data_IF_792551843447
#
_entry.id   IF_792551843447
#
_cell.length_a   1.000
_cell.length_b   1.000
_cell.length_c   1.000
_cell.angle_alpha   90.00
_cell.angle_beta   90.00
_cell.angle_gamma   90.00
#
_symmetry.space_group_name_H-M   'P 1'
#
loop_
_entity.id
_entity.type
_entity.pdbx_description
1 polymer ?
#
# COMPACT_ATOMS: atom_id res chain seq x y z
N UNK A 1 -36.32 16.56 -32.41
CA UNK A 1 -36.02 16.03 -31.27
C UNK A 1 -36.88 16.53 -30.49
N UNK A 2 -38.20 15.84 -30.27
CA UNK A 2 -39.48 16.40 -29.17
C UNK A 2 -38.98 15.97 -27.66
N UNK A 3 -38.19 14.87 -27.35
CA UNK A 3 -37.75 14.55 -26.39
C UNK A 3 -37.14 15.34 -25.11
N UNK A 4 -36.37 16.74 -25.48
CA UNK A 4 -35.90 17.42 -24.54
C UNK A 4 -36.53 18.39 -24.83
N UNK A 5 -37.95 19.15 -25.14
CA UNK A 5 -38.34 19.99 -25.53
C UNK A 5 -38.87 20.56 -23.54
N UNK A 6 -38.98 19.68 -22.57
CA UNK A 6 -39.71 20.11 -21.59
C UNK A 6 -38.21 20.50 -20.24
N UNK A 7 -37.29 20.35 -21.09
CA UNK A 7 -35.96 20.77 -20.47
C UNK A 7 -35.29 22.28 -21.28
N UNK A 8 -36.10 23.01 -21.84
CA UNK A 8 -35.84 24.28 -22.76
C UNK A 8 -35.97 25.24 -21.63
N UNK A 9 -36.53 25.30 -21.04
CA UNK A 9 -36.85 26.31 -20.05
C UNK A 9 -35.93 26.25 -18.75
N UNK A 10 -36.20 25.14 -18.42
CA UNK A 10 -34.45 25.27 -17.81
C UNK A 10 -33.23 25.53 -17.88
N UNK A 11 -32.82 24.93 -19.04
CA UNK A 11 -31.86 25.43 -19.83
C UNK A 11 -31.54 27.15 -20.05
N UNK A 12 -32.43 26.70 -20.46
CA UNK A 12 -32.66 28.70 -20.78
C UNK A 12 -32.46 29.60 -19.54
N UNK A 13 -33.28 29.04 -18.68
CA UNK A 13 -32.78 29.88 -17.13
C UNK A 13 -31.55 29.81 -16.58
N UNK A 14 -30.63 29.01 -16.72
CA UNK A 14 -29.30 28.21 -16.55
C UNK A 14 -28.73 29.49 -17.95
N UNK A 15 -29.23 30.09 -18.72
CA UNK A 15 -28.11 30.48 -19.56
C UNK A 15 -27.57 29.77 -20.83
N UNK A 16 -27.86 28.59 -20.86
CA UNK A 16 -27.61 27.90 -22.08
C UNK A 16 -28.47 27.78 -22.83
N UNK A 17 -28.24 27.43 -24.32
CA UNK A 17 -29.19 27.51 -25.45
C UNK A 17 -29.15 25.99 -26.45
N UNK A 18 -27.52 25.46 -26.47
CA UNK A 18 -27.34 24.24 -26.61
C UNK A 18 -26.76 23.68 -25.14
N UNK A 19 -26.30 22.31 -25.61
CA UNK A 19 -25.08 21.33 -24.87
C UNK A 19 -25.14 20.17 -25.76
N UNK A 20 -23.74 19.79 -25.44
CA UNK A 20 -23.06 18.51 -26.15
C UNK A 20 -22.71 17.96 -24.63
N UNK A 21 -22.56 16.61 -24.67
CA UNK A 21 -22.22 15.66 -23.72
C UNK A 21 -21.72 14.79 -24.11
N UNK A 22 -20.07 14.46 -24.12
CA UNK A 22 -19.34 13.44 -24.58
C UNK A 22 -18.75 12.66 -23.44
N UNK A 23 -19.04 11.25 -23.82
CA UNK A 23 -18.40 10.91 -22.10
C UNK A 23 -16.84 10.54 -22.38
N UNK A 24 -16.60 10.27 -21.30
CA UNK A 24 -15.13 9.87 -20.92
C UNK A 24 -15.08 8.46 -21.01
N UNK A 25 -14.42 7.81 -21.49
CA UNK A 25 -14.05 6.46 -21.21
C UNK A 25 -12.77 5.65 -21.77
N UNK A 26 -12.88 5.18 -20.08
CA UNK A 26 -11.67 4.36 -19.88
C UNK A 26 -10.99 3.41 -21.41
N UNK A 27 -10.03 2.88 -21.51
CA UNK A 27 -9.25 1.98 -22.52
C UNK A 27 -9.84 1.00 -22.34
N UNK A 28 -10.64 0.27 -21.02
CA UNK A 28 -11.48 -0.98 -21.29
C UNK A 28 -13.12 -0.58 -21.49
N UNK A 29 -13.18 0.87 -21.74
CA UNK A 29 -14.77 1.09 -22.18
C UNK A 29 -15.59 1.32 -20.80
N UNK A 30 -15.25 1.33 -19.99
CA UNK A 30 -15.77 2.08 -18.61
C UNK A 30 -15.84 3.09 -18.44
N UNK A 31 -17.03 3.59 -17.98
CA UNK A 31 -17.26 5.23 -17.75
C UNK A 31 -16.73 5.60 -16.98
N UNK A 32 -15.87 6.65 -17.06
CA UNK A 32 -15.41 7.35 -16.10
C UNK A 32 -15.47 8.91 -15.34
N UNK A 33 -16.66 9.54 -16.64
CA UNK A 33 -16.89 10.10 -16.34
C UNK A 33 -17.71 11.40 -17.83
N UNK A 34 -18.59 12.34 -17.28
CA UNK A 34 -19.11 13.38 -18.78
C UNK A 34 -18.85 14.39 -19.19
N UNK A 35 -18.08 14.68 -19.76
CA UNK A 35 -17.79 16.21 -20.29
C UNK A 35 -19.38 16.61 -21.06
N UNK A 36 -19.45 17.72 -20.23
CA UNK A 36 -20.81 18.66 -20.64
C UNK A 36 -20.56 19.95 -21.21
N UNK A 37 -20.70 20.29 -22.20
CA UNK A 37 -19.98 22.05 -23.05
C UNK A 37 -21.33 22.45 -23.30
N UNK A 38 -21.63 23.34 -22.42
CA UNK A 38 -23.05 24.33 -22.69
C UNK A 38 -22.53 25.58 -23.57
N UNK A 39 -23.64 25.94 -24.48
CA UNK A 39 -23.32 26.94 -24.84
C UNK A 39 -24.39 27.94 -25.17
N UNK A 40 -24.03 29.15 -25.05
CA UNK A 40 -24.89 30.43 -24.75
C UNK A 40 -25.83 30.48 -25.80
N UNK A 41 -25.42 30.17 -27.01
CA UNK A 41 -26.38 30.08 -28.15
C UNK A 41 -26.42 28.85 -28.86
N UNK A 42 -27.66 28.98 -29.54
CA UNK A 42 -28.12 27.58 -30.63
C UNK A 42 -26.48 27.24 -31.21
N UNK A 43 -26.19 26.20 -31.03
CA UNK A 43 -25.02 26.03 -32.02
C UNK A 43 -24.90 24.17 -31.53
N UNK A 44 -24.43 23.91 -33.26
CA UNK A 44 -24.38 22.43 -33.76
C UNK A 44 -23.31 21.81 -34.10
N UNK A 45 -22.42 21.27 -33.33
CA UNK A 45 -20.96 21.38 -33.61
C UNK A 45 -20.63 20.33 -34.45
N UNK A 46 -19.71 21.12 -35.68
CA UNK A 46 -19.10 20.34 -36.94
C UNK A 46 -18.65 19.27 -36.41
N UNK A 47 -18.44 18.42 -37.62
CA UNK A 47 -17.53 17.06 -37.57
C UNK A 47 -16.12 17.39 -36.87
N UNK A 48 -15.22 17.80 -37.24
CA UNK A 48 -14.58 18.32 -37.20
C UNK A 48 -14.01 18.48 -35.45
N UNK A 49 -14.94 19.73 -34.96
CA UNK A 49 -15.01 19.88 -33.17
C UNK A 49 -15.56 18.45 -32.57
N UNK A 50 -16.28 17.37 -33.15
CA UNK A 50 -16.76 16.25 -32.71
C UNK A 50 -15.57 15.58 -32.55
N UNK A 51 -14.75 15.10 -33.41
CA UNK A 51 -13.42 14.64 -33.66
C UNK A 51 -12.08 15.40 -32.69
N UNK A 52 -11.94 16.90 -32.39
CA UNK A 52 -11.35 16.96 -31.64
C UNK A 52 -11.63 16.91 -30.07
N UNK A 53 -12.75 17.02 -29.99
CA UNK A 53 -13.54 16.80 -28.58
C UNK A 53 -13.10 15.03 -28.29
N UNK A 54 -13.47 14.13 -29.36
CA UNK A 54 -13.54 12.87 -28.81
C UNK A 54 -11.89 12.94 -28.46
N UNK A 55 -10.93 13.32 -29.46
CA UNK A 55 -9.26 13.35 -29.07
C UNK A 55 -8.99 13.48 -27.65
N UNK A 56 -9.35 14.84 -27.32
CA UNK A 56 -9.69 15.39 -26.01
C UNK A 56 -10.20 14.40 -24.87
N UNK A 57 -11.39 13.33 -25.39
CA UNK A 57 -11.73 12.77 -24.13
C UNK A 57 -10.53 11.42 -23.96
N UNK A 58 -10.37 10.88 -25.26
CA UNK A 58 -9.37 9.63 -24.85
C UNK A 58 -8.15 10.40 -23.89
N UNK A 59 -7.41 11.83 -24.22
CA UNK A 59 -6.46 11.85 -23.50
C UNK A 59 -7.12 11.86 -22.12
N UNK A 60 -7.95 12.94 -21.54
CA UNK A 60 -8.40 13.65 -20.27
C UNK A 60 -9.12 11.76 -19.81
N UNK A 61 -9.15 10.33 -20.26
CA UNK A 61 -9.37 9.29 -20.02
C UNK A 61 -7.97 8.99 -19.34
N UNK A 62 -7.39 8.49 -20.04
CA UNK A 62 -6.03 8.39 -19.94
C UNK A 62 -5.25 8.90 -18.52
N UNK A 63 -5.11 10.16 -18.55
CA UNK A 63 -5.09 11.17 -17.47
C UNK A 63 -5.43 10.73 -15.81
N UNK A 64 -6.85 10.55 -16.31
CA UNK A 64 -7.59 10.26 -14.63
C UNK A 64 -7.36 8.99 -14.52
N UNK A 65 -6.89 8.03 -15.42
CA UNK A 65 -7.00 6.39 -14.64
C UNK A 65 -5.19 6.61 -14.76
N UNK A 66 -4.53 7.08 -15.15
CA UNK A 66 -3.04 7.14 -14.52
C UNK A 66 -2.97 7.80 -13.24
N UNK A 67 -3.65 9.10 -12.76
CA UNK A 67 -3.56 9.43 -11.76
C UNK A 67 -4.47 8.60 -10.67
N UNK A 68 -5.61 7.96 -10.80
CA UNK A 68 -6.48 6.58 -10.18
C UNK A 68 -4.97 5.48 -9.89
N UNK A 69 -4.43 5.73 -10.55
CA UNK A 69 -3.45 3.90 -10.70
C UNK A 69 -2.56 4.74 -9.86
N UNK A 70 -2.08 5.58 -10.07
CA UNK A 70 -0.65 6.73 -9.24
C UNK A 70 -1.11 6.29 -7.71
N UNK A 71 -2.21 7.18 -7.39
CA UNK A 71 -2.85 6.99 -5.99
C UNK A 71 -3.25 5.42 -5.90
N UNK A 72 -3.64 4.88 -5.93
CA UNK A 72 -3.50 3.11 -5.65
C UNK A 72 -2.11 2.83 -5.41
N UNK A 73 -1.12 2.88 -6.19
CA UNK A 73 -0.10 2.21 -5.97
C UNK A 73 0.69 3.52 -4.95
N UNK A 74 0.43 4.46 -4.64
CA UNK A 74 0.92 5.62 -3.37
C UNK A 74 0.49 4.90 -2.09
N UNK A 75 -1.21 4.47 -2.09
CA UNK A 75 -1.64 4.18 -1.26
C UNK A 75 -1.07 2.39 -0.87
N UNK A 76 -1.10 1.79 -1.37
CA UNK A 76 -0.04 0.55 -1.43
C UNK A 76 0.95 0.33 -0.44
N UNK A 77 1.86 1.05 -1.14
CA UNK A 77 3.20 1.85 -0.49
C UNK A 77 2.93 1.96 1.00
N UNK A 78 2.44 3.05 0.97
CA UNK A 78 1.87 2.80 2.52
C UNK A 78 1.32 2.25 3.52
N UNK A 79 0.46 0.86 3.07
CA UNK A 79 0.02 0.18 3.82
C UNK A 79 1.12 -1.07 4.02
N UNK A 80 2.09 -1.16 2.90
CA UNK A 80 3.54 -2.13 2.57
C UNK A 80 4.33 -1.27 3.85
N UNK A 81 4.97 -0.09 3.78
CA UNK A 81 5.81 0.82 4.80
C UNK A 81 5.34 0.73 6.38
N UNK A 82 3.75 0.89 6.39
CA UNK A 82 3.15 0.25 7.73
C UNK A 82 3.20 -1.10 8.31
N UNK A 83 3.46 -2.14 7.48
CA UNK A 83 3.34 -3.27 7.71
C UNK A 83 4.55 -3.63 8.39
N UNK A 84 5.40 -2.88 7.78
CA UNK A 84 6.95 -3.43 7.64
C UNK A 84 7.44 -2.68 8.95
N UNK A 85 6.72 -1.75 9.27
CA UNK A 85 7.60 -0.91 10.57
C UNK A 85 6.67 -1.17 11.51
N UNK A 86 5.42 -2.05 11.79
CA UNK A 86 4.75 -3.06 12.70
C UNK A 86 5.13 -4.04 12.60
N UNK A 87 5.75 -4.95 11.24
CA UNK A 87 6.75 -6.02 11.81
C UNK A 87 8.04 -5.80 12.93
N UNK A 88 8.62 -4.77 11.87
CA UNK A 88 10.42 -4.98 13.10
C UNK A 88 9.93 -4.17 14.19
N UNK A 89 8.70 -3.45 14.59
CA UNK A 89 8.52 -3.32 15.87
C UNK A 89 8.05 -4.52 17.20
N UNK A 90 7.51 -5.00 16.10
CA UNK A 90 6.97 -6.52 16.75
C UNK A 90 8.10 -7.72 16.97
N UNK A 91 9.42 -8.05 16.17
CA UNK A 91 10.17 -8.78 16.64
C UNK A 91 11.10 -7.99 17.05
N UNK A 92 11.68 -6.95 17.00
CA UNK A 92 12.42 -6.31 18.11
C UNK A 92 11.79 -6.41 20.03
N UNK A 93 10.32 -6.11 20.05
CA UNK A 93 10.15 -6.44 21.18
C UNK A 93 10.15 -7.76 21.86
N UNK A 94 9.19 -9.01 20.87
CA UNK A 94 9.49 -10.01 20.87
C UNK A 94 10.77 -10.33 21.06
N UNK A 95 11.89 -10.06 20.56
CA UNK A 95 13.13 -10.43 20.83
C UNK A 95 14.17 -9.75 22.16
N UNK A 96 13.71 -8.98 22.21
CA UNK A 96 13.55 -8.36 23.83
C UNK A 96 13.33 -9.05 24.78
N UNK A 97 11.84 -9.73 24.78
CA UNK A 97 11.57 -9.94 25.95
C UNK A 97 12.14 -11.96 25.63
N UNK A 98 12.62 -12.64 24.89
CA UNK A 98 12.96 -13.64 24.83
C UNK A 98 14.50 -13.95 25.10
N UNK A 99 15.37 -12.72 24.90
CA UNK A 99 16.98 -12.45 25.16
C UNK A 99 17.09 -12.75 26.69
N UNK A 100 15.93 -12.12 27.78
CA UNK A 100 15.87 -12.41 29.07
C UNK A 100 15.59 -14.09 30.12
N UNK A 101 14.91 -14.46 29.12
CA UNK A 101 14.65 -15.98 30.04
C UNK A 101 16.29 -16.73 29.15
N UNK A 102 16.78 -16.74 27.86
CA UNK A 102 18.12 -16.96 27.50
C UNK A 102 18.96 -16.79 28.78
N UNK A 103 18.94 -15.72 28.77
CA UNK A 103 20.44 -14.99 30.36
C UNK A 103 19.89 -15.43 30.87
N UNK A 104 18.77 -15.68 31.68
CA UNK A 104 18.43 -16.37 32.39
C UNK A 104 19.16 -18.00 32.90
N UNK A 105 18.51 -18.73 31.61
CA UNK A 105 18.98 -19.99 31.12
C UNK A 105 20.67 -20.15 31.68
N UNK A 106 21.26 -18.88 30.93
CA UNK A 106 22.81 -19.50 30.89
C UNK A 106 23.52 -18.96 31.88
N UNK A 107 22.81 -18.05 33.08
CA UNK A 107 22.86 -17.61 34.37
C UNK A 107 22.73 -18.95 35.27
N UNK A 108 21.75 -19.38 35.29
CA UNK A 108 21.07 -21.03 35.96
C UNK A 108 22.28 -22.11 35.70
N UNK A 109 22.84 -21.98 33.71
CA UNK A 109 23.61 -23.09 33.71
C UNK A 109 25.02 -23.53 34.13
N UNK A 110 25.20 -21.71 34.16
CA UNK A 110 26.91 -21.43 34.43
C UNK A 110 26.37 -21.46 36.25
N UNK A 111 25.88 -21.19 37.08
CA UNK A 111 26.02 -21.69 38.17
C UNK A 111 25.80 -23.21 38.69
N UNK A 112 25.08 -23.96 37.89
CA UNK A 112 24.95 -25.58 38.29
C UNK A 112 26.45 -25.99 37.98
N UNK A 113 27.01 -25.35 36.83
CA UNK A 113 28.59 -25.92 36.23
C UNK A 113 29.58 -26.08 37.32
N UNK A 114 29.32 -25.07 38.33
CA UNK A 114 30.08 -24.84 39.64
C UNK A 114 30.10 -25.98 40.23
N UNK A 115 28.94 -26.18 40.86
CA UNK A 115 28.35 -27.36 41.77
C UNK A 115 28.29 -28.96 41.42
N UNK A 116 28.10 -29.40 40.38
CA UNK A 116 27.79 -30.43 39.77
C UNK A 116 29.32 -31.09 39.25
N UNK A 117 29.94 -32.62 39.83
CA UNK A 117 30.68 -33.10 39.84
C UNK A 117 30.81 -34.55 38.77
N UNK A 118 29.32 -34.71 38.79
CA UNK A 118 29.15 -35.70 37.93
C UNK A 118 29.60 -35.55 36.48
N UNK A 119 30.28 -36.65 35.72
CA UNK A 119 30.44 -36.78 34.29
C UNK A 119 29.65 -35.93 33.45
N UNK A 120 28.57 -37.65 33.53
CA UNK A 120 27.49 -36.82 32.15
C UNK A 120 26.50 -36.23 32.91
N UNK A 121 26.62 -35.42 33.77
CA UNK A 121 25.68 -34.34 34.21
C UNK A 121 26.46 -32.84 33.81
N UNK A 122 27.79 -32.88 33.62
CA UNK A 122 28.83 -31.65 33.19
C UNK A 122 28.48 -31.51 31.74
N UNK A 123 28.36 -33.21 30.94
CA UNK A 123 28.42 -32.94 29.69
C UNK A 123 27.04 -32.38 29.20
N UNK A 124 25.97 -32.59 30.44
CA UNK A 124 24.66 -31.97 29.66
C UNK A 124 24.28 -30.48 29.64
N UNK A 125 24.84 -29.99 30.67
CA UNK A 125 25.31 -28.56 30.96
C UNK A 125 26.29 -27.66 30.24
N UNK A 126 27.35 -28.48 29.38
CA UNK A 126 28.06 -28.48 28.30
C UNK A 126 26.99 -27.80 26.70
N UNK A 127 26.42 -29.46 26.75
CA UNK A 127 25.04 -29.41 25.31
C UNK A 127 24.08 -28.08 25.71
N UNK A 128 23.31 -27.67 27.04
CA UNK A 128 22.77 -27.05 27.52
C UNK A 128 23.66 -25.21 26.65
N UNK A 129 24.77 -25.19 27.13
CA UNK A 129 25.24 -24.02 27.13
C UNK A 129 25.25 -23.65 25.44
N UNK A 130 26.27 -24.62 24.78
CA UNK A 130 25.74 -24.41 23.34
C UNK A 130 24.26 -24.41 22.66
N UNK A 131 23.74 -24.90 23.41
CA UNK A 131 22.44 -24.89 22.65
C UNK A 131 21.65 -23.45 22.56
N UNK A 132 22.17 -22.76 23.96
CA UNK A 132 21.24 -21.25 24.43
C UNK A 132 22.26 -20.53 23.84
N UNK A 133 23.41 -20.45 23.26
CA UNK A 133 24.06 -19.82 22.48
C UNK A 133 23.76 -20.06 21.13
N UNK A 134 23.97 -21.27 20.43
CA UNK A 134 23.04 -20.96 19.12
C UNK A 134 21.58 -20.33 19.16
N UNK A 135 20.88 -20.57 20.14
CA UNK A 135 19.31 -19.63 20.09
C UNK A 135 19.93 -17.98 19.89
N UNK A 136 20.79 -17.76 20.66
CA UNK A 136 21.12 -16.39 21.21
C UNK A 136 21.49 -15.46 19.61
N UNK A 137 22.51 -16.53 19.03
CA UNK A 137 22.75 -16.40 18.12
C UNK A 137 22.00 -16.36 16.84
N UNK A 138 20.56 -16.90 16.52
CA UNK A 138 19.43 -16.87 15.90
C UNK A 138 18.85 -16.35 16.12
N UNK A 139 18.29 -15.65 17.15
CA UNK A 139 17.64 -14.50 17.30
C UNK A 139 18.39 -13.28 16.96
N UNK A 140 19.66 -13.11 17.43
CA UNK A 140 20.39 -11.98 16.51
C UNK A 140 20.36 -11.97 15.15
N UNK A 141 20.53 -13.12 14.28
CA UNK A 141 20.66 -12.86 12.76
C UNK A 141 19.14 -12.67 12.47
N UNK A 142 17.83 -13.16 13.22
CA UNK A 142 16.82 -12.88 12.64
C UNK A 142 16.32 -11.20 13.09
N UNK A 143 16.54 -10.73 13.82
CA UNK A 143 16.42 -9.34 13.99
C UNK A 143 17.31 -8.91 13.18
N UNK A 144 18.90 -9.16 12.57
CA UNK A 144 19.38 -8.44 11.59
C UNK A 144 19.34 -8.16 10.46
N UNK A 145 18.07 -9.29 9.65
CA UNK A 145 17.27 -9.65 8.38
C UNK A 145 16.46 -8.43 8.57
N UNK A 146 15.54 -8.73 9.81
CA UNK A 146 14.61 -7.71 10.17
C UNK A 146 14.25 -6.08 9.98
N UNK A 147 15.68 -5.60 10.43
CA UNK A 147 16.40 -4.69 10.21
C UNK A 147 16.51 -4.24 8.53
N UNK A 148 17.09 -4.51 8.12
CA UNK A 148 17.64 -4.44 6.63
C UNK A 148 16.60 -4.58 5.50
N UNK A 149 15.54 -5.30 5.57
CA UNK A 149 14.43 -5.35 5.36
C UNK A 149 13.45 -4.32 5.21
N UNK A 150 13.81 -3.44 6.66
CA UNK A 150 13.23 -2.13 7.02
C UNK A 150 13.76 -1.05 6.70
N UNK A 151 14.91 -1.55 5.64
CA UNK A 151 16.18 0.08 5.73
C UNK A 151 16.70 0.59 6.35
N UNK A 152 16.63 -0.07 7.83
CA UNK A 152 17.04 1.06 8.74
C UNK A 152 18.48 1.20 8.84
N UNK A 153 19.61 0.71 8.03
CA UNK A 153 21.20 0.75 8.50
C UNK A 153 21.74 1.96 8.11
#
# INVERSE_FOLDING_TARGET
>A
DGEYLSFRAVAAQEGYRAAQSTPIRGHDGVLLGMLSTHFRQPHRPSEKELQLTDLYMHLAARLIERGRANEAVQAARQRADRANESKSRFLATASHDLRQPLQALALLNGALRRTVRDEDAVQALYQQEQAIGAMSRLLNALLDISKLESGAV
#
